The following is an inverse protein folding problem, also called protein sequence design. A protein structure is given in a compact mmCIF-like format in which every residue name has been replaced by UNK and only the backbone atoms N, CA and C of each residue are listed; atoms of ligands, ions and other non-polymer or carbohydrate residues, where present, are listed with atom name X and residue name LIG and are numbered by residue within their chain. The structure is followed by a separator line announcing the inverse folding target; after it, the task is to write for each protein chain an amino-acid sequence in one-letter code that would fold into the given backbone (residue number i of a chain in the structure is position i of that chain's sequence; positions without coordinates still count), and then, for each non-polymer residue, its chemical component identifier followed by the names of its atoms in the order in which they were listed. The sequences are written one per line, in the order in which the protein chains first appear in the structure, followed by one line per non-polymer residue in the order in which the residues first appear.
data_IF_132782068116
#
_entry.id   IF_132782068116
#
_cell.length_a   1.000
_cell.length_b   1.000
_cell.length_c   1.000
_cell.angle_alpha   90.00
_cell.angle_beta   90.00
_cell.angle_gamma   90.00
#
_symmetry.space_group_name_H-M   'P 1'
#
loop_
_entity.id
_entity.type
_entity.pdbx_description
1 polymer ?
#
# COMPACT_ATOMS: atom_id res chain seq x y z
N UNK A 1 -9.74 -14.46 -2.70
CA UNK A 1 -9.56 -12.31 -3.42
C UNK A 1 -7.80 -12.27 -4.04
N UNK A 2 -7.12 -12.97 -2.84
CA UNK A 2 -6.10 -13.06 -3.46
C UNK A 2 -5.31 -13.94 -4.55
N UNK A 3 -5.98 -15.06 -5.07
CA UNK A 3 -5.91 -15.79 -6.54
C UNK A 3 -6.41 -14.96 -7.18
N UNK A 4 -7.74 -13.70 -7.21
CA UNK A 4 -7.74 -12.74 -8.67
C UNK A 4 -6.70 -11.50 -8.73
N UNK A 5 -6.31 -11.42 -7.87
CA UNK A 5 -5.41 -10.31 -8.25
C UNK A 5 -4.33 -10.37 -9.59
N UNK A 6 -4.48 -9.31 -10.25
CA UNK A 6 -3.44 -9.56 -11.43
C UNK A 6 -2.33 -9.74 -10.98
N UNK A 7 -1.44 -10.44 -12.10
CA UNK A 7 0.06 -10.65 -12.14
C UNK A 7 0.70 -9.45 -11.89
N UNK A 8 0.31 -8.56 -12.90
CA UNK A 8 1.46 -7.63 -12.08
C UNK A 8 1.49 -6.57 -11.01
N UNK A 9 0.55 -6.94 -10.25
CA UNK A 9 0.19 -6.10 -8.65
C UNK A 9 1.06 -7.15 -7.78
N UNK A 10 1.21 -6.93 -6.34
CA UNK A 10 1.90 -7.71 -5.48
C UNK A 10 1.28 -6.87 -4.04
N UNK A 11 0.95 -7.74 -3.28
CA UNK A 11 0.38 -7.23 -2.08
C UNK A 11 1.19 -6.91 -1.13
N UNK A 12 2.01 -5.70 -0.61
CA UNK A 12 2.50 -5.12 0.12
C UNK A 12 2.05 -4.55 1.75
N UNK A 13 0.96 -4.50 1.78
CA UNK A 13 0.16 -4.73 3.12
C UNK A 13 -0.77 -5.50 3.52
N UNK A 14 -0.91 -6.08 4.80
CA UNK A 14 -2.30 -7.14 5.28
C UNK A 14 -2.10 -6.78 6.77
N UNK A 15 -3.73 -7.10 6.70
CA UNK A 15 -4.01 -7.23 8.56
C UNK A 15 -3.85 -9.11 8.08
N UNK A 16 -3.16 -9.49 9.29
CA UNK A 16 -2.92 -11.05 9.51
C UNK A 16 -4.39 -11.81 9.43
N UNK A 17 -4.88 -11.34 10.45
CA UNK A 17 -6.38 -11.90 11.13
C UNK A 17 -7.58 -11.98 10.29
N UNK A 18 -7.61 -10.40 9.20
CA UNK A 18 -8.62 -10.33 8.57
C UNK A 18 -8.33 -10.97 6.94
N UNK A 19 -7.20 -11.46 6.67
CA UNK A 19 -6.40 -11.50 5.16
C UNK A 19 -7.24 -10.29 4.12
N UNK A 20 -7.49 -8.93 4.95
CA UNK A 20 -7.82 -7.83 4.07
C UNK A 20 -6.71 -7.07 3.63
N UNK A 21 -6.46 -6.71 2.39
CA UNK A 21 -5.37 -6.23 1.85
C UNK A 21 -5.38 -4.56 1.83
N UNK A 22 -4.41 -4.02 2.63
CA UNK A 22 -4.44 -2.51 3.03
C UNK A 22 -3.29 -1.91 1.86
N UNK A 23 -2.42 -2.34 1.10
CA UNK A 23 -1.65 -1.79 -0.07
C UNK A 23 -1.15 -2.51 -0.74
N UNK A 24 -0.62 -2.60 -2.09
CA UNK A 24 -0.08 -2.68 -3.39
C UNK A 24 0.99 -1.95 -3.72
N UNK A 25 1.64 -2.71 -4.86
CA UNK A 25 2.67 -2.56 -5.95
C UNK A 25 2.69 -2.95 -6.82
N UNK A 26 2.81 -1.99 -7.61
CA UNK A 26 3.43 -2.73 -9.10
C UNK A 26 4.52 -3.30 -9.14
N UNK A 27 4.66 -4.58 -9.88
CA UNK A 27 6.03 -5.40 -9.79
C UNK A 27 7.13 -4.32 -10.46
N UNK A 28 6.76 -3.72 -11.88
CA UNK A 28 7.27 -3.12 -12.46
C UNK A 28 7.23 -1.60 -12.54
N UNK A 29 6.83 -0.85 -11.88
CA UNK A 29 6.94 0.22 -12.08
C UNK A 29 6.42 1.24 -10.79
N UNK A 30 7.22 2.24 -10.45
CA UNK A 30 6.98 2.92 -9.48
C UNK A 30 5.38 3.83 -9.08
N UNK A 31 4.13 2.54 -8.99
CA UNK A 31 2.64 2.51 -8.95
C UNK A 31 2.11 1.76 -7.95
N UNK A 32 1.99 2.52 -6.99
CA UNK A 32 1.40 2.20 -5.49
C UNK A 32 0.11 2.36 -5.41
N UNK A 33 -0.44 1.42 -4.40
CA UNK A 33 -1.76 1.65 -3.70
C UNK A 33 -2.21 1.54 -2.32
N UNK A 34 -2.59 2.14 -1.34
CA UNK A 34 -2.89 2.38 -0.46
C UNK A 34 -4.64 2.36 -0.02
N UNK A 35 -5.16 1.46 1.27
CA UNK A 35 -6.25 1.43 1.21
C UNK A 35 -6.89 2.83 2.62
N UNK A 36 -5.62 3.45 3.95
CA UNK A 36 -5.26 4.36 4.48
C UNK A 36 -5.11 5.22 4.30
N UNK A 37 -5.27 6.39 5.00
CA UNK A 37 -5.14 8.13 4.73
C UNK A 37 -3.68 8.14 5.53
N UNK A 38 -2.57 8.41 4.62
CA UNK A 38 -1.16 8.72 5.21
C UNK A 38 -1.23 10.70 5.54
N UNK A 39 -2.25 10.90 4.91
CA UNK A 39 -2.38 12.60 4.90
C UNK A 39 -3.22 12.71 6.62
N UNK A 40 -3.94 12.14 7.17
CA UNK A 40 -4.27 12.47 8.45
C UNK A 40 -3.83 12.44 9.28
N UNK A 41 -4.23 13.63 10.01
CA UNK A 41 -3.16 13.56 11.55
C UNK A 41 -3.26 12.68 11.98
N UNK A 42 -4.43 11.52 12.50
CA UNK A 42 -4.29 9.91 13.19
C UNK A 42 -3.05 8.54 12.86
N UNK A 43 -2.58 9.13 11.53
CA UNK A 43 -1.38 8.37 10.70
C UNK A 43 -0.21 9.05 11.40
N UNK A 44 0.83 8.62 12.29
CA UNK A 44 2.24 8.90 13.12
C UNK A 44 3.10 8.48 11.83
N UNK A 45 3.07 7.67 11.11
CA UNK A 45 4.44 7.26 10.10
C UNK A 45 3.56 8.24 8.83
N UNK A 46 2.35 8.63 8.41
CA UNK A 46 1.78 9.33 7.08
C UNK A 46 2.81 10.44 6.69
N UNK A 47 3.06 11.21 7.29
CA UNK A 47 4.14 12.42 6.74
C UNK A 47 5.39 11.46 6.46
N UNK A 48 6.09 10.33 6.97
CA UNK A 48 7.07 9.85 6.51
C UNK A 48 6.94 9.01 5.39
N UNK A 49 5.62 8.12 4.90
CA UNK A 49 5.26 7.55 3.57
C UNK A 49 4.63 8.52 2.34
N UNK A 50 4.14 9.82 3.06
CA UNK A 50 4.25 10.73 1.62
C UNK A 50 5.79 11.55 1.38
N UNK A 51 6.95 11.51 2.27
CA UNK A 51 8.07 11.71 1.85
C UNK A 51 8.95 10.60 1.11
N UNK A 52 8.77 9.05 1.08
CA UNK A 52 9.06 8.34 0.87
C UNK A 52 8.62 8.13 -0.87
N UNK A 53 7.06 8.47 -0.82
CA UNK A 53 6.66 8.56 -2.32
C UNK A 53 7.49 9.53 -3.41
N UNK A 54 7.57 10.97 -2.42
CA UNK A 54 7.81 12.25 -3.16
C UNK A 54 9.96 11.73 -3.68
N UNK A 55 10.18 11.11 -2.70
CA UNK A 55 11.03 10.89 -2.98
C UNK A 55 11.83 9.56 -4.31
N UNK A 56 10.96 9.12 -4.89
CA UNK A 56 11.11 7.81 -5.57
C UNK A 56 11.46 8.18 -7.21
#
# INVERSE_FOLDING_TARGET
ERESMPYELEITGLIPDESLVMSIAHKHTPLFGIQFHPESIGTPTGKQMLRNFLDL
#
